data_IF_847705216465
#
_entry.id   IF_847705216465
#
_cell.length_a   1.000
_cell.length_b   1.000
_cell.length_c   1.000
_cell.angle_alpha   90.00
_cell.angle_beta   90.00
_cell.angle_gamma   90.00
#
_symmetry.space_group_name_H-M   'P 1'
#
loop_
_entity.id
_entity.type
_entity.pdbx_description
1 polymer ?
#
# COMPACT_ATOMS: atom_id res chain seq x y z
N UNK A 1 52.16 -2.69 33.49
CA UNK A 1 50.57 -3.43 34.31
C UNK A 1 49.60 -2.34 34.25
N UNK A 2 49.84 -1.41 34.78
CA UNK A 2 49.09 -0.59 34.89
C UNK A 2 48.53 0.04 33.79
N UNK A 3 48.98 0.42 32.25
CA UNK A 3 48.27 1.01 31.45
C UNK A 3 47.14 -0.23 30.76
N UNK A 4 47.71 -1.46 30.67
CA UNK A 4 46.71 -2.31 30.15
C UNK A 4 45.46 -2.25 31.05
N UNK A 5 45.43 -2.25 31.98
CA UNK A 5 44.32 -2.29 33.53
C UNK A 5 43.44 -0.85 32.81
N UNK A 6 43.93 0.04 33.04
CA UNK A 6 43.48 1.70 32.39
C UNK A 6 42.59 1.15 31.23
N UNK A 7 43.31 0.51 30.02
CA UNK A 7 42.71 0.62 28.67
C UNK A 7 41.33 -0.56 28.63
N UNK A 8 41.18 -1.40 29.56
CA UNK A 8 40.65 -2.58 29.71
C UNK A 8 39.34 -2.01 30.64
N UNK A 9 39.63 -1.08 31.64
CA UNK A 9 38.56 -0.15 32.33
C UNK A 9 38.02 0.77 31.77
N UNK A 10 38.40 1.41 31.15
CA UNK A 10 38.06 2.26 29.79
C UNK A 10 36.89 1.62 28.85
N UNK A 11 37.72 1.20 28.32
CA UNK A 11 36.35 -0.32 27.13
C UNK A 11 35.69 -0.83 27.98
N UNK A 12 35.76 -1.15 29.10
CA UNK A 12 34.01 -1.91 29.61
C UNK A 12 33.01 -0.97 30.24
N UNK A 13 33.72 -0.17 30.78
CA UNK A 13 33.07 1.23 31.51
C UNK A 13 32.03 2.05 30.05
N UNK A 14 32.76 2.28 28.95
CA UNK A 14 32.24 2.60 27.57
C UNK A 14 31.26 1.65 26.76
N UNK A 15 31.27 0.38 27.10
CA UNK A 15 30.49 -0.48 26.38
C UNK A 15 29.31 -0.88 27.46
N UNK A 16 29.39 -0.69 28.69
CA UNK A 16 28.31 -0.80 29.79
C UNK A 16 27.74 0.49 29.43
N UNK A 17 28.50 1.37 29.41
CA UNK A 17 27.58 2.89 29.43
C UNK A 17 26.76 2.75 28.07
N UNK A 18 27.18 2.80 26.84
CA UNK A 18 26.30 2.38 25.99
C UNK A 18 25.05 1.70 25.76
N UNK A 19 25.56 0.44 26.60
CA UNK A 19 24.35 -0.83 26.30
C UNK A 19 23.38 -0.18 27.29
N UNK A 20 23.63 0.52 28.73
CA UNK A 20 22.59 1.15 29.61
C UNK A 20 21.56 2.04 28.47
N UNK A 21 22.67 3.15 27.61
CA UNK A 21 21.73 4.21 27.15
C UNK A 21 21.06 3.77 26.10
N UNK A 22 21.27 2.23 25.63
CA UNK A 22 20.08 1.52 24.24
C UNK A 22 19.22 0.77 25.43
N UNK A 23 19.30 0.43 26.27
CA UNK A 23 18.34 0.03 27.31
C UNK A 23 17.17 0.90 28.18
N UNK A 24 17.62 2.30 27.95
CA UNK A 24 16.64 3.67 28.17
C UNK A 24 16.41 4.18 26.72
N UNK A 25 16.91 4.24 25.81
CA UNK A 25 16.12 5.04 24.82
C UNK A 25 15.27 3.91 23.71
N UNK A 26 15.15 2.73 24.25
CA UNK A 26 14.31 1.96 23.64
C UNK A 26 12.78 2.25 24.09
N UNK A 27 12.90 2.51 25.57
CA UNK A 27 11.24 2.20 26.00
C UNK A 27 10.71 3.29 25.99
N UNK A 28 11.52 4.72 25.78
CA UNK A 28 11.49 6.20 25.30
C UNK A 28 10.64 6.63 23.63
N UNK A 29 11.63 5.83 22.91
CA UNK A 29 10.82 5.95 21.31
C UNK A 29 9.38 4.66 21.85
N UNK A 30 9.03 3.59 22.26
CA UNK A 30 8.36 3.14 22.03
C UNK A 30 6.81 3.88 22.66
N UNK A 31 7.43 3.76 23.74
CA UNK A 31 6.34 5.68 24.46
C UNK A 31 5.95 6.61 23.29
N UNK A 32 6.52 6.69 22.81
CA UNK A 32 6.44 8.31 21.54
C UNK A 32 5.73 7.29 20.26
N UNK A 33 5.58 6.27 19.79
CA UNK A 33 5.25 5.58 18.67
C UNK A 33 4.34 5.57 19.22
N UNK A 34 3.85 4.99 20.60
CA UNK A 34 2.36 4.24 20.83
C UNK A 34 1.54 5.58 21.20
N UNK A 35 1.82 6.86 21.82
CA UNK A 35 1.20 8.09 21.65
C UNK A 35 0.89 8.48 19.93
N UNK A 36 1.72 8.45 19.28
CA UNK A 36 1.69 8.97 18.12
C UNK A 36 1.24 8.13 17.25
N UNK A 37 1.08 6.77 17.52
CA UNK A 37 -0.07 5.86 17.36
C UNK A 37 -1.47 6.37 17.75
N UNK A 38 -1.66 6.49 18.90
CA UNK A 38 -3.07 7.16 19.40
C UNK A 38 -3.83 8.25 18.67
N UNK A 39 -2.77 9.14 18.66
CA UNK A 39 -2.89 10.36 17.86
C UNK A 39 -3.65 10.55 16.48
N UNK A 40 -2.76 9.97 15.73
CA UNK A 40 -2.73 9.29 14.20
C UNK A 40 -3.98 8.15 14.30
N UNK A 41 -4.46 7.70 14.98
CA UNK A 41 -5.68 6.85 14.32
C UNK A 41 -7.04 7.79 15.26
N UNK A 42 -6.74 8.78 16.24
CA UNK A 42 -7.87 9.30 16.63
C UNK A 42 -8.29 10.46 15.14
N UNK A 43 -7.07 11.12 14.42
CA UNK A 43 -7.10 12.09 13.90
C UNK A 43 -7.95 11.42 12.50
N UNK A 44 -7.35 10.66 12.25
CA UNK A 44 -8.49 9.95 10.81
C UNK A 44 -9.52 9.20 11.26
N UNK A 45 -10.12 8.57 12.38
CA UNK A 45 -11.30 8.29 12.61
C UNK A 45 -12.08 9.84 12.90
N UNK A 46 -11.63 10.98 13.24
CA UNK A 46 -12.51 11.87 12.86
C UNK A 46 -12.48 12.77 11.40
N UNK A 47 -11.38 12.45 10.74
CA UNK A 47 -11.45 12.93 8.97
C UNK A 47 -12.30 11.99 8.27
N UNK A 48 -12.20 10.47 8.87
CA UNK A 48 -13.43 9.56 8.29
C UNK A 48 -15.14 10.20 8.53
N UNK A 49 -14.97 10.94 9.79
CA UNK A 49 -16.33 11.15 10.60
C UNK A 49 -17.13 12.08 9.70
N UNK A 50 -16.17 13.73 9.56
CA UNK A 50 -16.22 14.41 8.68
C UNK A 50 -16.38 14.17 7.45
N UNK A 51 -15.91 13.31 6.40
CA UNK A 51 -15.82 13.28 5.20
C UNK A 51 -16.96 12.07 4.66
N UNK A 52 -17.82 11.57 5.45
CA UNK A 52 -18.78 10.91 5.70
C UNK A 52 -19.81 11.69 5.50
N UNK A 53 -19.98 12.38 6.84
CA UNK A 53 -20.75 13.12 7.02
C UNK A 53 -20.97 14.25 5.92
N UNK A 54 -19.60 14.77 5.13
CA UNK A 54 -20.14 16.00 3.36
C UNK A 54 -20.46 14.61 2.45
N UNK A 55 -19.98 13.19 2.88
CA UNK A 55 -20.66 12.14 1.80
C UNK A 55 -22.20 11.90 1.86
N UNK A 56 -22.73 11.98 3.20
CA UNK A 56 -24.16 11.79 3.28
C UNK A 56 -24.87 12.96 2.90
N UNK A 57 -24.41 14.64 3.13
CA UNK A 57 -25.01 15.22 2.56
C UNK A 57 -25.16 15.59 1.16
N UNK A 58 -24.07 14.81 0.12
CA UNK A 58 -24.35 15.04 -1.01
C UNK A 58 -25.17 13.85 -1.89
N UNK A 59 -25.34 12.85 -1.19
CA UNK A 59 -25.93 11.83 -1.06
C UNK A 59 -27.47 12.55 -1.31
N UNK A 60 -28.03 13.25 -0.42
CA UNK A 60 -29.20 13.67 0.21
C UNK A 60 -29.52 15.11 -1.24
N UNK A 61 -28.61 15.39 -2.09
CA UNK A 61 -28.74 16.35 -3.04
C UNK A 61 -29.48 15.36 -4.20
N UNK A 62 -28.59 14.20 -4.43
CA UNK A 62 -28.95 13.40 -5.42
C UNK A 62 -30.86 13.17 -5.03
N UNK A 63 -31.28 13.06 -3.76
CA UNK A 63 -32.65 12.33 -3.70
C UNK A 63 -33.66 13.68 -4.30
N UNK A 64 -33.28 14.87 -4.29
CA UNK A 64 -34.21 16.03 -4.58
C UNK A 64 -34.55 16.32 -6.23
N UNK A 65 -33.46 15.91 -7.22
CA UNK A 65 -33.03 15.75 -8.62
C UNK A 65 -33.68 14.80 -9.58
N UNK A 66 -34.08 13.64 -9.08
CA UNK A 66 -34.98 12.50 -9.54
C UNK A 66 -36.33 11.93 -9.75
N UNK A 67 -37.41 12.62 -10.59
CA UNK A 67 -38.59 12.45 -10.63
C UNK A 67 -38.67 11.07 -10.57
N UNK A 68 -39.90 10.70 -10.07
CA UNK A 68 -39.83 8.92 -8.98
C UNK A 68 -40.25 8.07 -10.12
N UNK A 69 -40.07 8.06 -11.85
CA UNK A 69 -40.49 7.44 -12.52
C UNK A 69 -39.79 6.66 -13.76
N UNK A 70 -38.34 6.25 -12.98
CA UNK A 70 -37.08 5.67 -13.61
C UNK A 70 -36.24 4.64 -12.80
N UNK A 71 -36.30 3.51 -12.98
CA UNK A 71 -35.18 2.78 -12.10
C UNK A 71 -34.06 2.97 -11.50
N UNK A 72 -33.39 2.79 -10.21
CA UNK A 72 -32.58 3.16 -10.13
C UNK A 72 -31.19 2.71 -10.63
N UNK A 73 -31.06 2.96 -11.74
CA UNK A 73 -29.86 3.03 -12.45
C UNK A 73 -28.42 3.30 -11.25
N UNK A 74 -27.49 2.63 -10.75
CA UNK A 74 -26.52 2.47 -9.76
C UNK A 74 -25.70 3.67 -10.27
N UNK A 75 -25.18 4.51 -9.83
CA UNK A 75 -24.36 5.91 -10.03
C UNK A 75 -22.86 5.62 -10.22
N UNK A 76 -22.57 4.51 -10.16
CA UNK A 76 -21.02 4.30 -9.87
C UNK A 76 -20.97 3.31 -11.23
N UNK A 77 -21.77 2.96 -12.19
CA UNK A 77 -21.50 1.94 -13.22
C UNK A 77 -20.61 2.54 -14.23
N UNK A 78 -20.61 4.12 -14.30
CA UNK A 78 -19.55 4.46 -14.82
C UNK A 78 -18.71 4.67 -14.76
N UNK A 79 -17.75 4.43 -13.32
CA UNK A 79 -16.68 4.65 -12.91
C UNK A 79 -16.36 3.66 -12.84
N UNK A 80 -16.62 2.20 -12.82
CA UNK A 80 -15.97 0.74 -12.77
C UNK A 80 -16.42 0.00 -14.19
N UNK A 81 -17.35 0.78 -14.94
CA UNK A 81 -17.72 0.46 -16.20
C UNK A 81 -17.05 1.21 -17.40
N UNK A 82 -15.61 1.04 -17.88
CA UNK A 82 -14.77 1.97 -18.98
C UNK A 82 -16.15 1.95 -19.85
N UNK A 83 -16.76 3.17 -20.45
CA UNK A 83 -17.36 3.30 -21.22
C UNK A 83 -16.72 3.06 -22.66
N UNK A 84 -17.20 2.28 -23.53
CA UNK A 84 -16.73 2.38 -25.09
C UNK A 84 -17.02 3.77 -25.38
N UNK A 85 -15.79 4.29 -25.79
CA UNK A 85 -15.53 5.64 -26.42
C UNK A 85 -16.22 5.89 -27.33
N UNK A 86 -17.20 4.70 -28.25
CA UNK A 86 -17.61 4.81 -29.45
C UNK A 86 -19.33 4.36 -29.37
N UNK A 87 -19.82 4.78 -28.72
CA UNK A 87 -21.79 4.78 -28.52
C UNK A 87 -22.16 5.62 -29.92
N UNK A 88 -22.15 5.24 -30.97
CA UNK A 88 -22.33 6.08 -32.13
C UNK A 88 -24.42 5.85 -32.17
N UNK A 89 -24.94 5.48 -31.51
CA UNK A 89 -26.51 4.98 -31.46
C UNK A 89 -27.50 6.77 -31.57
N UNK A 90 -26.87 7.92 -31.15
CA UNK A 90 -26.84 9.25 -31.52
C UNK A 90 -26.50 9.83 -32.67
N UNK A 91 -25.44 9.15 -33.47
CA UNK A 91 -24.83 10.15 -34.85
C UNK A 91 -25.57 10.05 -35.83
N UNK A 92 -26.27 10.98 -36.66
CA UNK A 92 -26.38 11.38 -37.86
C UNK A 92 -25.81 10.26 -38.89
N UNK A 93 -26.91 9.90 -39.83
CA UNK A 93 -26.47 8.93 -41.05
C UNK A 93 -25.19 8.98 -42.46
N UNK A 94 -24.69 10.24 -41.93
CA UNK A 94 -23.45 10.92 -42.76
C UNK A 94 -22.03 10.52 -42.24
N UNK A 95 -22.33 10.00 -40.99
CA UNK A 95 -20.75 9.80 -40.38
C UNK A 95 -20.64 8.49 -40.64
N UNK A 96 -19.53 8.12 -41.08
CA UNK A 96 -18.40 7.19 -41.00
C UNK A 96 -17.56 7.04 -40.10
N UNK A 97 -18.12 6.57 -39.37
CA UNK A 97 -17.20 6.77 -37.75
C UNK A 97 -16.40 5.21 -37.61
N UNK A 98 -16.44 4.12 -37.87
CA UNK A 98 -15.97 3.10 -37.96
C UNK A 98 -14.69 2.69 -38.58
N UNK A 99 -13.93 2.51 -38.25
CA UNK A 99 -12.62 2.45 -38.80
C UNK A 99 -12.33 1.18 -38.91
N UNK A 100 -11.97 0.26 -40.54
CA UNK A 100 -11.67 -0.58 -40.88
C UNK A 100 -11.05 -1.18 -39.93
N UNK A 101 -11.81 -2.44 -39.09
CA UNK A 101 -10.69 -3.00 -38.36
C UNK A 101 -9.98 -4.21 -39.12
N UNK A 102 -8.83 -4.19 -39.31
CA UNK A 102 -7.76 -5.24 -39.67
C UNK A 102 -8.33 -6.25 -38.68
N UNK A 103 -8.40 -7.44 -39.23
CA UNK A 103 -8.34 -8.91 -38.21
C UNK A 103 -6.79 -9.51 -38.62
N UNK A 104 -6.48 -9.14 -37.57
CA UNK A 104 -4.95 -9.21 -37.02
C UNK A 104 -5.08 -10.64 -36.32
N UNK A 105 -4.20 -12.09 -37.19
CA UNK A 105 -3.95 -13.06 -36.34
C UNK A 105 -3.29 -12.65 -34.57
N UNK A 106 -3.73 -13.39 -33.68
CA UNK A 106 -3.19 -13.70 -32.47
C UNK A 106 -1.48 -13.70 -32.17
N UNK A 107 -0.66 -13.16 -31.42
CA UNK A 107 0.34 -12.90 -31.24
C UNK A 107 0.91 -13.93 -31.03
N UNK A 108 2.30 -14.71 -31.31
CA UNK A 108 2.66 -16.10 -30.98
C UNK A 108 2.91 -15.94 -29.58
N UNK A 109 2.95 -17.16 -28.95
CA UNK A 109 2.86 -17.63 -27.44
C UNK A 109 3.90 -16.58 -26.97
N UNK A 110 4.55 -16.36 -25.61
CA UNK A 110 5.42 -15.95 -25.45
C UNK A 110 6.76 -16.92 -24.95
N UNK A 111 7.58 -16.63 -24.69
CA UNK A 111 9.09 -17.59 -24.47
C UNK A 111 8.53 -17.73 -22.32
N UNK A 112 8.97 -19.48 -23.03
CA UNK A 112 8.84 -19.84 -21.35
C UNK A 112 9.56 -19.03 -20.43
N UNK A 113 8.96 -19.12 -19.12
CA UNK A 113 9.63 -17.88 -18.16
C UNK A 113 11.04 -18.53 -17.54
N UNK A 114 12.12 -17.78 -16.88
CA UNK A 114 13.03 -18.83 -16.06
C UNK A 114 13.38 -19.63 -15.46
N UNK A 115 14.07 -20.44 -15.69
CA UNK A 115 14.12 -21.92 -14.29
C UNK A 115 13.99 -20.77 -13.33
N UNK A 116 12.65 -21.35 -12.09
CA UNK A 116 12.76 -20.95 -10.21
C UNK A 116 14.46 -21.31 -9.92
N UNK A 117 14.85 -20.04 -9.09
CA UNK A 117 15.78 -20.56 -7.94
C UNK A 117 16.08 -22.09 -7.78
N UNK A 118 17.11 -22.45 -7.74
CA UNK A 118 16.86 -24.32 -6.82
C UNK A 118 16.73 -24.13 -5.14
N UNK A 119 16.36 -24.43 -4.75
CA UNK A 119 15.95 -25.18 -3.40
C UNK A 119 16.89 -24.88 -2.62
N UNK A 120 17.11 -24.28 -1.23
CA UNK A 120 18.16 -24.48 -0.37
C UNK A 120 18.14 -25.46 0.67
N UNK A 121 18.98 -26.70 0.45
CA UNK A 121 19.22 -27.48 1.09
C UNK A 121 19.62 -27.24 2.68
N UNK A 122 18.61 -27.86 3.71
CA UNK A 122 19.38 -27.79 4.54
C UNK A 122 20.05 -27.77 5.21
N UNK A 123 20.92 -26.95 5.75
CA UNK A 123 22.18 -26.79 6.52
C UNK A 123 21.89 -27.85 7.45
N UNK A 124 23.43 -28.71 7.68
CA UNK A 124 23.26 -29.72 8.78
C UNK A 124 24.51 -28.70 9.28
N UNK A 125 24.16 -28.06 10.36
CA UNK A 125 25.00 -27.29 11.16
C UNK A 125 26.21 -27.89 11.96
N UNK A 126 27.41 -28.38 11.53
CA UNK A 126 28.61 -28.26 12.50
C UNK A 126 29.06 -26.97 12.73
N UNK A 127 28.83 -26.58 13.77
CA UNK A 127 29.47 -25.80 14.66
C UNK A 127 30.25 -26.57 15.23
N UNK A 128 31.64 -26.02 14.88
CA UNK A 128 32.82 -25.85 15.95
C UNK A 128 34.03 -25.76 15.45
N UNK A 129 34.67 -24.78 15.38
CA UNK A 129 36.27 -25.27 15.09
C UNK A 129 36.60 -23.42 15.31
N UNK A 130 36.48 -22.43 16.42
CA UNK A 130 37.33 -21.45 16.86
C UNK A 130 38.07 -21.74 17.53
N UNK A 131 39.19 -22.88 18.03
CA UNK A 131 40.54 -22.89 18.69
C UNK A 131 41.51 -23.24 17.99
#
# INVERSE_FOLDING_TARGET
>A
MYEAKLIVCIATLCTTCAMVACLVIIPSLYREIDQLHAEVFDSVQVFKAETDAAWTEIMQLQIFAVPPSKPRENPLHSLFVRSKRHDYSKLPSFCHCEPVKPVCPPGPPGPRGDPGPDGRKRIFIYMHAFC
#
